data_IF_305925088113
#
_entry.id   IF_305925088113
#
_cell.length_a   1.000
_cell.length_b   1.000
_cell.length_c   1.000
_cell.angle_alpha   90.00
_cell.angle_beta   90.00
_cell.angle_gamma   90.00
#
_symmetry.space_group_name_H-M   'P 1'
#
loop_
_entity.id
_entity.type
_entity.pdbx_description
1 polymer ?
#
# COMPACT_ATOMS: atom_id res chain seq x y z
N UNK A 1 9.90 22.63 -19.82
CA UNK A 1 10.11 24.27 -18.58
C UNK A 1 11.48 24.96 -19.16
N UNK A 2 12.25 24.26 -19.57
CA UNK A 2 13.71 25.02 -19.90
C UNK A 2 13.39 25.96 -20.93
N UNK A 3 12.71 25.00 -21.77
CA UNK A 3 12.94 25.63 -23.00
C UNK A 3 11.33 27.03 -22.93
N UNK A 4 10.64 26.96 -22.34
CA UNK A 4 9.83 27.72 -21.95
C UNK A 4 10.20 29.32 -20.89
N UNK A 5 11.94 29.07 -20.89
CA UNK A 5 12.50 29.78 -19.78
C UNK A 5 11.89 30.00 -18.23
N UNK A 6 11.18 28.85 -17.61
CA UNK A 6 10.52 28.66 -16.60
C UNK A 6 11.50 27.84 -15.06
N UNK A 7 12.24 27.33 -15.87
CA UNK A 7 13.86 27.13 -14.99
C UNK A 7 15.16 26.98 -15.75
N UNK A 8 16.13 27.12 -15.21
CA UNK A 8 17.25 27.23 -15.49
C UNK A 8 18.42 26.79 -15.59
N UNK A 9 17.95 25.03 -15.16
CA UNK A 9 18.89 24.20 -14.61
C UNK A 9 18.39 22.88 -16.03
N UNK A 10 19.73 22.47 -16.38
CA UNK A 10 19.53 21.44 -17.50
C UNK A 10 18.68 19.92 -17.16
N UNK A 11 19.16 19.62 -15.67
CA UNK A 11 18.59 18.44 -15.13
C UNK A 11 18.01 18.59 -13.65
N UNK A 12 16.54 18.01 -13.75
CA UNK A 12 16.42 18.30 -12.16
C UNK A 12 16.48 17.39 -11.52
N UNK A 13 17.36 16.24 -11.32
CA UNK A 13 17.80 15.56 -10.34
C UNK A 13 19.09 15.38 -10.93
N UNK A 14 19.99 15.09 -9.76
CA UNK A 14 21.36 14.90 -9.09
C UNK A 14 21.94 13.27 -9.43
N UNK A 15 20.30 12.48 -8.72
CA UNK A 15 20.27 11.39 -8.56
C UNK A 15 18.98 10.98 -8.79
N UNK A 16 18.84 9.73 -9.33
CA UNK A 16 17.52 9.31 -9.83
C UNK A 16 17.54 8.06 -9.05
N UNK A 17 16.37 7.85 -8.19
CA UNK A 17 16.64 6.41 -7.09
C UNK A 17 14.78 5.89 -7.39
N UNK A 18 15.05 5.08 -8.28
CA UNK A 18 13.52 4.44 -9.08
C UNK A 18 13.32 3.39 -7.77
N UNK A 19 11.73 2.99 -7.75
CA UNK A 19 11.61 2.19 -6.55
C UNK A 19 11.37 1.11 -7.38
N UNK A 20 11.24 0.06 -6.62
CA UNK A 20 10.96 -1.60 -6.86
C UNK A 20 9.10 -1.10 -7.45
N UNK A 21 9.11 -2.61 -7.93
CA UNK A 21 7.32 -2.66 -8.39
C UNK A 21 7.00 -3.43 -6.89
N UNK A 22 5.53 -2.86 -6.72
CA UNK A 22 4.24 -3.55 -5.71
C UNK A 22 4.13 -4.69 -6.34
N UNK A 23 4.12 -5.52 -5.70
CA UNK A 23 3.78 -7.11 -6.05
C UNK A 23 1.94 -7.35 -5.07
N UNK A 24 1.69 -8.12 -5.69
CA UNK A 24 -0.02 -8.29 -4.81
C UNK A 24 -0.14 -9.95 -5.02
N UNK A 25 -1.01 -10.67 -4.47
CA UNK A 25 -1.61 -11.93 -4.82
C UNK A 25 -2.70 -11.54 -6.20
N UNK A 26 -2.60 -12.63 -7.08
CA UNK A 26 -3.18 -13.12 -7.91
C UNK A 26 -4.10 -14.08 -7.68
N UNK A 27 -5.63 -14.09 -7.46
CA UNK A 27 -6.31 -14.96 -7.71
C UNK A 27 -7.03 -15.08 -9.65
N UNK A 28 -7.59 -16.55 -10.05
CA UNK A 28 -8.39 -16.40 -11.18
C UNK A 28 -9.49 -17.59 -11.06
N UNK A 29 -9.94 -17.61 -11.91
CA UNK A 29 -10.65 -18.62 -12.18
C UNK A 29 -10.34 -18.84 -13.63
N UNK A 30 -10.43 -20.37 -14.32
CA UNK A 30 -10.47 -20.82 -15.19
C UNK A 30 -11.95 -21.45 -15.87
N UNK A 31 -12.24 -20.96 -16.60
CA UNK A 31 -13.90 -21.51 -17.66
C UNK A 31 -13.85 -22.87 -18.20
N UNK A 32 -14.74 -23.27 -18.27
CA UNK A 32 -14.44 -24.42 -18.96
C UNK A 32 -14.04 -24.43 -20.65
N UNK A 33 -14.37 -23.18 -21.19
CA UNK A 33 -13.90 -22.78 -22.52
C UNK A 33 -12.58 -22.09 -22.51
N UNK A 34 -11.80 -22.55 -21.66
CA UNK A 34 -10.29 -22.07 -21.43
C UNK A 34 -9.94 -20.53 -21.01
N UNK A 35 -10.76 -19.81 -20.81
CA UNK A 35 -10.89 -18.37 -20.44
C UNK A 35 -10.25 -18.07 -19.61
N UNK A 36 -8.98 -16.68 -18.95
CA UNK A 36 -9.47 -16.96 -17.35
C UNK A 36 -9.65 -15.93 -17.20
N UNK A 37 -10.61 -15.51 -16.01
CA UNK A 37 -10.89 -14.35 -15.42
C UNK A 37 -10.51 -14.42 -14.09
N UNK A 38 -10.01 -12.89 -14.09
CA UNK A 38 -9.44 -12.49 -12.44
C UNK A 38 -10.16 -11.71 -12.00
N UNK A 39 -9.74 -11.40 -10.40
CA UNK A 39 -10.33 -11.21 -9.48
C UNK A 39 -9.86 -10.52 -8.26
N UNK A 40 -10.01 -9.40 -7.81
CA UNK A 40 -9.71 -8.68 -6.77
C UNK A 40 -9.56 -9.61 -5.52
N UNK A 41 -8.04 -9.56 -5.02
CA UNK A 41 -7.71 -9.74 -3.45
C UNK A 41 -8.77 -9.64 -2.43
N UNK A 42 -9.37 -8.23 -2.60
CA UNK A 42 -9.83 -7.93 -1.24
C UNK A 42 -11.93 -8.43 -1.59
N UNK A 43 -11.59 -9.47 -2.74
CA UNK A 43 -12.82 -10.00 -2.83
C UNK A 43 -13.27 -11.51 -2.29
N UNK A 44 -11.72 -11.72 -2.32
CA UNK A 44 -11.69 -13.37 -1.73
C UNK A 44 -11.42 -13.50 -0.50
N UNK A 45 -12.27 -14.55 0.05
CA UNK A 45 -12.27 -15.35 1.35
C UNK A 45 -11.33 -16.54 1.52
N UNK A 46 -10.79 -16.04 2.16
CA UNK A 46 -9.47 -17.19 2.49
C UNK A 46 -9.75 -17.89 4.37
N UNK A 47 -9.93 -19.13 3.88
CA UNK A 47 -10.11 -20.10 4.86
C UNK A 47 -8.64 -20.80 5.14
N UNK A 48 -8.52 -20.89 6.46
CA UNK A 48 -7.06 -21.53 7.03
C UNK A 48 -7.33 -22.61 7.76
N UNK A 49 -6.56 -23.09 7.62
CA UNK A 49 -6.87 -24.75 9.14
C UNK A 49 -6.06 -24.02 10.46
N UNK A 50 -6.57 -25.33 11.07
CA UNK A 50 -5.54 -24.73 12.67
C UNK A 50 -3.74 -24.67 12.66
N UNK A 51 -3.38 -25.09 11.27
CA UNK A 51 -2.00 -25.16 10.61
C UNK A 51 -1.53 -23.82 10.07
N UNK A 52 -2.70 -22.83 9.38
CA UNK A 52 -2.48 -21.70 9.12
C UNK A 52 -2.17 -21.96 7.50
N UNK A 53 -2.22 -23.11 6.94
CA UNK A 53 -2.27 -23.78 5.87
C UNK A 53 -4.09 -23.16 5.27
N UNK A 54 -3.67 -22.48 3.95
CA UNK A 54 -4.80 -22.01 3.39
C UNK A 54 -5.59 -23.43 2.36
N UNK A 55 -6.98 -23.91 3.02
CA UNK A 55 -7.72 -24.98 2.87
C UNK A 55 -8.69 -24.62 1.63
N UNK A 56 -9.42 -23.17 1.76
CA UNK A 56 -10.10 -22.62 0.48
C UNK A 56 -9.91 -21.31 0.74
N UNK A 57 -10.22 -20.60 -1.11
CA UNK A 57 -9.87 -19.44 -1.59
C UNK A 57 -11.41 -19.47 -2.48
N UNK A 58 -12.24 -18.81 -1.93
CA UNK A 58 -14.11 -18.55 -2.45
C UNK A 58 -14.10 -16.73 -2.89
N UNK A 59 -14.38 -16.63 -4.09
CA UNK A 59 -14.79 -15.07 -3.90
C UNK A 59 -16.31 -14.80 -3.79
N UNK A 60 -16.01 -13.69 -2.95
CA UNK A 60 -17.22 -13.77 -1.98
C UNK A 60 -18.79 -13.22 -2.58
N UNK A 61 -18.54 -12.74 -4.12
CA UNK A 61 -20.29 -12.55 -5.22
C UNK A 61 -20.59 -13.54 -5.11
N UNK A 62 -20.07 -14.71 -5.99
CA UNK A 62 -20.61 -15.42 -6.13
C UNK A 62 -20.29 -17.13 -5.06
N UNK A 63 -19.57 -16.78 -3.75
CA UNK A 63 -19.26 -18.35 -3.64
C UNK A 63 -18.78 -19.58 -3.92
N UNK A 64 -18.33 -19.18 -5.35
CA UNK A 64 -17.52 -20.26 -5.93
C UNK A 64 -15.96 -20.27 -5.86
N UNK A 65 -14.96 -21.49 -5.69
CA UNK A 65 -13.42 -21.35 -5.33
C UNK A 65 -13.02 -20.69 -6.54
N UNK A 66 -11.89 -20.15 -6.59
CA UNK A 66 -10.90 -19.45 -6.92
C UNK A 66 -9.27 -20.20 -6.89
N UNK A 67 -8.72 -19.84 -7.87
CA UNK A 67 -7.32 -20.56 -7.68
C UNK A 67 -6.52 -19.34 -7.69
N UNK A 68 -5.37 -19.98 -6.57
CA UNK A 68 -4.18 -18.88 -6.88
C UNK A 68 -3.40 -18.83 -7.48
N UNK A 69 -2.37 -17.57 -8.67
CA UNK A 69 -1.73 -17.35 -9.35
C UNK A 69 -0.32 -17.18 -8.19
N UNK A 70 -0.40 -17.40 -7.52
CA UNK A 70 0.73 -16.81 -6.93
C UNK A 70 1.05 -15.10 -6.38
N UNK A 71 1.91 -14.83 -6.21
CA UNK A 71 2.38 -13.06 -6.31
C UNK A 71 3.33 -12.48 -7.21
N UNK A 72 2.80 -11.74 -7.97
CA UNK A 72 3.51 -10.97 -8.69
C UNK A 72 3.07 -9.43 -8.84
N UNK A 73 2.99 -8.80 -9.64
CA UNK A 73 2.95 -7.42 -10.20
C UNK A 73 1.93 -6.54 -10.35
N UNK A 74 1.05 -5.95 -9.51
CA UNK A 74 0.05 -5.46 -9.80
C UNK A 74 -0.37 -4.86 -11.17
N UNK A 75 -1.15 -5.22 -12.07
CA UNK A 75 -1.83 -4.69 -12.75
C UNK A 75 -3.21 -4.69 -13.33
N UNK A 76 -3.30 -3.76 -14.32
CA UNK A 76 -5.25 -4.22 -14.63
C UNK A 76 -5.54 -5.11 -15.13
N UNK A 77 -4.67 -5.45 -15.78
CA UNK A 77 -5.36 -6.82 -16.72
C UNK A 77 -5.35 -8.05 -15.81
N UNK A 78 -4.24 -7.94 -14.51
CA UNK A 78 -4.82 -9.33 -13.13
C UNK A 78 -5.52 -8.56 -12.15
N UNK A 79 -6.38 -7.58 -12.67
CA UNK A 79 -7.28 -7.26 -11.35
C UNK A 79 -6.44 -7.05 -9.91
N UNK A 80 -5.15 -7.20 -9.72
CA UNK A 80 -4.75 -7.38 -8.24
C UNK A 80 -4.12 -5.89 -7.63
N UNK A 81 -4.30 -4.92 -8.58
CA UNK A 81 -4.00 -3.25 -7.81
C UNK A 81 -4.74 -2.92 -6.65
N UNK A 82 -4.66 -2.39 -5.97
CA UNK A 82 -5.27 -1.80 -5.02
C UNK A 82 -6.03 0.05 -5.00
N UNK A 83 -6.81 -0.32 -4.54
CA UNK A 83 -7.36 1.34 -5.14
C UNK A 83 -6.92 2.65 -4.18
N UNK A 84 -5.67 3.15 -4.29
CA UNK A 84 -5.41 4.17 -3.66
C UNK A 84 -6.30 5.17 -3.00
N UNK A 85 -7.35 5.39 -3.85
CA UNK A 85 -8.95 6.60 -2.81
C UNK A 85 -9.25 5.85 -2.14
N UNK A 86 -9.45 4.14 -1.77
CA UNK A 86 -10.19 3.78 -1.04
C UNK A 86 -8.99 3.56 0.03
N UNK A 87 -7.63 3.36 -0.11
CA UNK A 87 -6.84 3.51 0.72
C UNK A 87 -6.58 4.60 1.72
N UNK A 88 -6.93 5.95 0.88
CA UNK A 88 -6.99 7.22 1.55
C UNK A 88 -8.15 7.69 2.21
N UNK A 89 -9.48 6.92 1.71
CA UNK A 89 -10.43 7.01 2.35
C UNK A 89 -10.88 6.42 3.87
N UNK A 90 -9.83 5.10 3.64
CA UNK A 90 -9.73 4.14 5.16
C UNK A 90 -9.08 4.38 5.90
N UNK A 91 -7.63 4.57 5.61
CA UNK A 91 -6.53 4.85 6.48
C UNK A 91 -5.98 6.62 6.35
N UNK A 92 -6.08 7.16 5.86
CA UNK A 92 -6.00 8.37 5.46
C UNK A 92 -4.31 8.25 4.08
N UNK A 93 -3.81 9.81 4.23
CA UNK A 93 -2.89 9.61 2.66
C UNK A 93 -2.11 9.46 3.79
N UNK A 94 -1.62 9.84 4.92
CA UNK A 94 -0.24 9.87 5.80
C UNK A 94 0.59 8.34 6.01
N UNK A 95 -0.93 7.56 6.40
CA UNK A 95 -0.53 6.17 6.66
C UNK A 95 0.14 5.20 5.34
N UNK A 96 -0.94 5.73 3.91
CA UNK A 96 -0.40 4.96 2.56
C UNK A 96 0.73 5.18 2.50
N UNK A 97 1.37 6.48 2.64
CA UNK A 97 2.87 7.31 2.33
C UNK A 97 3.35 6.55 3.43
N UNK A 98 3.37 6.51 4.75
CA UNK A 98 4.38 5.73 5.70
C UNK A 98 4.51 4.21 5.39
N UNK A 99 3.58 3.42 5.03
CA UNK A 99 3.27 2.53 4.36
C UNK A 99 4.53 2.17 3.22
N UNK A 100 4.33 2.86 2.00
CA UNK A 100 4.92 2.61 0.80
C UNK A 100 6.69 2.85 1.44
N UNK A 101 6.81 3.60 2.19
CA UNK A 101 8.26 4.11 2.46
C UNK A 101 8.85 3.06 3.18
N UNK A 102 8.09 2.57 4.40
CA UNK A 102 8.61 2.29 5.39
C UNK A 102 8.85 0.36 4.79
N UNK A 103 7.61 -0.47 4.46
CA UNK A 103 7.66 -1.59 4.28
C UNK A 103 8.50 -2.36 3.41
N UNK A 104 9.46 -1.66 2.80
CA UNK A 104 10.26 -1.79 1.57
C UNK A 104 11.36 -0.80 1.25
N UNK A 105 12.64 -1.64 1.39
CA UNK A 105 13.62 -0.41 0.80
C UNK A 105 13.40 -0.28 -0.94
N UNK A 106 13.81 1.17 -1.06
CA UNK A 106 13.40 1.48 -2.54
C UNK A 106 13.81 0.97 -3.55
N UNK A 107 14.60 -0.31 -3.20
CA UNK A 107 15.55 -0.99 -4.61
C UNK A 107 15.15 -1.76 -4.57
N UNK A 108 14.36 -2.35 -3.60
CA UNK A 108 13.41 -3.78 -4.16
C UNK A 108 12.49 -4.07 -4.09
N UNK A 109 11.23 -5.13 -4.55
CA UNK A 109 9.88 -4.94 -4.70
C UNK A 109 9.61 -4.73 -3.15
N UNK A 110 8.11 -4.31 -3.23
CA UNK A 110 7.30 -4.46 -1.99
C UNK A 110 5.82 -5.13 -2.37
N UNK A 111 5.70 -6.13 -1.47
CA UNK A 111 4.57 -7.12 -1.34
C UNK A 111 3.82 -6.49 -0.54
N UNK A 112 2.19 -5.94 -0.86
CA UNK A 112 1.32 -5.48 -0.42
C UNK A 112 0.92 -6.80 0.61
N UNK A 113 0.58 -5.63 1.64
CA UNK A 113 0.29 -6.22 2.78
C UNK A 113 -0.90 -5.24 3.83
N UNK A 114 -1.87 -5.80 3.88
CA UNK A 114 -2.82 -4.64 4.35
C UNK A 114 -2.37 -4.97 6.04
N UNK A 115 -2.16 -5.69 7.06
CA UNK A 115 -1.67 -5.54 7.71
C UNK A 115 -0.50 -4.74 8.22
N UNK A 116 0.05 -4.49 7.10
CA UNK A 116 1.12 -3.53 7.37
C UNK A 116 0.71 -2.36 7.33
N UNK A 117 0.22 -2.02 6.22
CA UNK A 117 -1.00 -0.52 6.12
C UNK A 117 -1.72 -0.74 7.45
N UNK A 118 -2.42 -1.23 8.06
CA UNK A 118 -3.31 -0.97 9.63
C UNK A 118 -1.90 -0.73 10.52
N UNK A 119 -0.79 -1.48 10.81
CA UNK A 119 0.40 -1.42 11.36
C UNK A 119 0.60 0.26 11.67
N UNK A 120 0.92 0.37 10.24
CA UNK A 120 0.99 2.05 9.46
C UNK A 120 0.10 3.29 10.41
N UNK A 121 -1.14 2.83 10.09
CA UNK A 121 -2.08 3.61 10.58
C UNK A 121 -1.94 3.85 12.29
N UNK A 122 -1.90 2.66 12.70
CA UNK A 122 -1.78 2.38 14.47
C UNK A 122 -1.08 3.24 15.07
N UNK A 123 0.46 3.23 14.17
CA UNK A 123 1.55 3.61 14.53
C UNK A 123 1.20 5.43 14.45
N UNK A 124 0.96 5.65 13.42
CA UNK A 124 0.71 7.22 13.30
C UNK A 124 -0.86 7.53 13.93
N UNK A 125 -1.55 6.96 14.47
CA UNK A 125 -2.28 7.24 15.30
C UNK A 125 -2.38 7.34 17.29
N UNK A 126 -0.83 6.36 17.35
CA UNK A 126 -0.69 6.42 18.61
C UNK A 126 0.49 7.59 18.65
N UNK A 127 1.25 8.14 17.92
CA UNK A 127 1.97 9.05 18.23
C UNK A 127 1.24 10.35 17.90
N UNK A 128 0.26 10.53 17.13
CA UNK A 128 -0.56 11.60 17.25
C UNK A 128 -0.98 11.61 18.38
N UNK A 129 -1.62 11.27 19.26
CA UNK A 129 -2.08 11.52 20.55
C UNK A 129 -1.16 11.79 21.78
N UNK A 130 0.36 10.95 21.56
CA UNK A 130 1.80 11.72 22.28
C UNK A 130 2.22 13.13 21.96
N UNK A 131 1.88 13.50 20.76
CA UNK A 131 2.32 14.59 19.67
C UNK A 131 1.42 15.59 20.43
N UNK A 132 0.05 15.32 20.54
CA UNK A 132 -0.69 16.14 20.68
C UNK A 132 -0.66 16.83 22.29
N UNK A 133 -0.45 16.24 23.04
CA UNK A 133 -0.08 16.19 24.65
C UNK A 133 1.55 16.49 24.53
N UNK A 134 2.05 16.70 24.23
CA UNK A 134 3.65 17.07 24.00
C UNK A 134 3.30 18.85 23.60
N UNK A 135 2.52 19.17 22.61
CA UNK A 135 2.19 20.13 22.32
C UNK A 135 1.98 21.46 23.45
N UNK A 136 1.32 20.84 24.58
CA UNK A 136 1.24 21.60 25.85
C UNK A 136 2.45 21.84 26.46
N UNK A 137 3.53 21.33 25.72
CA UNK A 137 4.86 21.44 26.95
C UNK A 137 6.04 22.24 26.18
N UNK A 138 5.97 22.58 24.71
CA UNK A 138 6.87 23.17 24.30
C UNK A 138 6.21 24.21 22.89
N UNK A 139 5.48 25.56 23.33
CA UNK A 139 4.93 26.22 22.79
C UNK A 139 6.35 26.95 22.36
N UNK A 140 7.07 26.89 20.74
CA UNK A 140 8.07 27.82 20.37
C UNK A 140 8.21 29.40 21.32
N UNK A 141 6.45 30.29 21.64
CA UNK A 141 6.81 31.56 22.40
C UNK A 141 7.70 31.23 23.64
N UNK A 142 7.73 30.35 24.09
CA UNK A 142 9.05 30.35 25.51
C UNK A 142 10.27 29.97 25.28
N UNK A 143 11.11 29.97 24.12
CA UNK A 143 12.39 29.99 23.72
C UNK A 143 12.65 31.45 23.20
N UNK A 144 11.99 32.21 22.81
CA UNK A 144 12.16 33.36 22.56
C UNK A 144 12.85 34.58 23.27
N UNK A 145 12.26 34.06 24.55
CA UNK A 145 12.10 34.84 25.96
C UNK A 145 13.17 34.82 26.91
N UNK A 146 14.17 33.91 26.50
CA UNK A 146 15.27 33.52 27.22
C UNK A 146 16.51 33.71 26.31
N UNK A 147 16.51 35.40 25.27
CA UNK A 147 18.04 35.56 25.12
C UNK A 147 18.18 37.36 25.28
#
# INVERSE_FOLDING_TARGET
MRDLGLVNFNEPFKNLLTQGMVLNEIFYRKAATGRISYFNPTEIDIEVDAQGKRTKMILRADNLPVESGGIGTMSKSKNNGVDPQELVDSYGADTARLFMMFASPPTQTLEWSESGVEGSYRFLSGNWKVSATARFVTSPARMLAEV
#
